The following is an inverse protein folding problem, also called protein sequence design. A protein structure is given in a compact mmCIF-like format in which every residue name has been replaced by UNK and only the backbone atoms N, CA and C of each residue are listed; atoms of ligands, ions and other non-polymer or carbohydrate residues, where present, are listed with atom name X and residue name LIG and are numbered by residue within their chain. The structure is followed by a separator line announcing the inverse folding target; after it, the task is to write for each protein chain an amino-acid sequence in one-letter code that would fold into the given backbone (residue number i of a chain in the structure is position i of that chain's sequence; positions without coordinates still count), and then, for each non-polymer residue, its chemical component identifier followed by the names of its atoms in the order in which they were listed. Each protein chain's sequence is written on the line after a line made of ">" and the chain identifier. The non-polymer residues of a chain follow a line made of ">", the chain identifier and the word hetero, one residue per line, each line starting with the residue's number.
data_IF_650614194516
#
_entry.id   IF_650614194516
#
_cell.length_a   1.000
_cell.length_b   1.000
_cell.length_c   1.000
_cell.angle_alpha   90.00
_cell.angle_beta   90.00
_cell.angle_gamma   90.00
#
_symmetry.space_group_name_H-M   'P 1'
#
loop_
_entity.id
_entity.type
_entity.pdbx_description
1 polymer ?
#
# COMPACT_ATOMS: atom_id res chain seq x y z
N UNK A 1 23.61 -14.99 1.24
CA UNK A 1 21.97 -14.93 0.71
C UNK A 1 21.28 -14.56 -0.09
N UNK A 2 20.19 -14.32 -0.48
CA UNK A 2 19.93 -13.44 -1.89
C UNK A 2 18.41 -13.50 -1.52
N UNK A 3 17.96 -11.83 -2.46
CA UNK A 3 16.36 -11.54 -2.09
C UNK A 3 15.82 -11.08 -3.95
N UNK A 4 14.91 -12.17 -3.81
CA UNK A 4 13.75 -11.47 -5.14
C UNK A 4 12.72 -10.38 -4.91
N UNK A 5 13.17 -8.82 -5.12
CA UNK A 5 12.42 -8.35 -4.97
C UNK A 5 11.27 -7.65 -5.62
N UNK A 6 9.96 -7.36 -5.58
CA UNK A 6 8.99 -6.46 -6.39
C UNK A 6 9.06 -4.90 -6.12
N UNK A 7 9.47 -4.06 -6.04
CA UNK A 7 8.69 -2.92 -5.64
C UNK A 7 8.20 -1.96 -6.79
N UNK A 8 7.23 -1.41 -6.11
CA UNK A 8 6.52 -0.42 -6.74
C UNK A 8 6.99 0.89 -7.09
N UNK A 9 7.68 1.27 -8.10
CA UNK A 9 8.47 2.74 -8.07
C UNK A 9 7.85 3.71 -9.16
N UNK A 10 7.60 4.74 -8.73
CA UNK A 10 6.75 5.71 -9.86
C UNK A 10 7.28 5.95 -10.82
N UNK A 11 6.57 6.08 -12.35
CA UNK A 11 7.62 6.67 -13.72
C UNK A 11 7.87 7.82 -13.54
N UNK A 12 8.89 8.17 -12.93
CA UNK A 12 8.56 9.66 -13.39
C UNK A 12 10.58 9.46 -13.18
N UNK A 13 11.83 10.72 -13.96
CA UNK A 13 13.13 10.40 -13.93
C UNK A 13 13.51 10.04 -12.44
N UNK A 14 15.09 9.76 -12.30
CA UNK A 14 15.61 9.48 -11.15
C UNK A 14 14.78 8.40 -10.02
N UNK A 15 13.74 7.81 -10.29
CA UNK A 15 13.39 7.28 -8.99
C UNK A 15 13.91 5.85 -8.88
N UNK A 16 14.13 5.14 -10.61
CA UNK A 16 14.84 3.91 -10.34
C UNK A 16 16.46 4.13 -9.41
N UNK A 17 17.07 5.39 -9.54
CA UNK A 17 18.28 5.35 -8.86
C UNK A 17 17.94 5.94 -7.36
N UNK A 18 17.06 6.46 -6.99
CA UNK A 18 16.30 6.10 -5.70
C UNK A 18 16.22 5.05 -4.80
N UNK A 19 15.33 3.74 -5.74
CA UNK A 19 15.49 3.09 -5.55
C UNK A 19 16.86 2.05 -4.95
N UNK A 20 18.25 2.30 -5.87
CA UNK A 20 19.03 1.58 -6.06
C UNK A 20 19.84 1.81 -5.12
N UNK A 21 20.00 3.21 -4.50
CA UNK A 21 20.88 3.74 -4.20
C UNK A 21 20.93 3.06 -2.87
N UNK A 22 20.58 2.98 -2.13
CA UNK A 22 20.34 2.07 -0.73
C UNK A 22 21.07 0.52 -0.65
N UNK A 23 20.92 -0.14 -1.82
CA UNK A 23 21.87 -0.76 -2.22
C UNK A 23 23.04 -1.21 -2.52
N UNK A 24 23.66 -0.34 -3.61
CA UNK A 24 25.07 0.08 -3.66
C UNK A 24 25.56 0.70 -2.68
N UNK A 25 24.84 1.97 -1.47
CA UNK A 25 25.50 1.86 -0.41
C UNK A 25 26.08 1.51 1.03
N UNK A 26 24.93 0.15 0.47
CA UNK A 26 25.16 -0.55 1.88
C UNK A 26 25.73 -1.96 1.30
N UNK A 27 26.34 -2.22 0.13
CA UNK A 27 27.26 -2.69 -0.15
C UNK A 27 26.86 -4.44 -0.60
N UNK A 28 25.20 -4.56 -1.03
CA UNK A 28 23.87 -5.29 -1.44
C UNK A 28 24.83 -5.35 -2.74
N UNK A 29 25.44 -6.53 -3.42
CA UNK A 29 25.28 -7.03 -4.87
C UNK A 29 24.25 -6.87 -5.67
N UNK A 30 23.89 -6.21 -6.47
CA UNK A 30 22.61 -6.08 -7.74
C UNK A 30 22.74 -7.47 -8.43
N UNK A 31 22.43 -8.48 -8.69
CA UNK A 31 21.85 -9.39 -9.54
C UNK A 31 21.38 -9.25 -11.16
N UNK A 32 20.32 -8.13 -10.38
CA UNK A 32 19.37 -8.35 -11.90
C UNK A 32 18.65 -7.28 -11.07
N UNK A 33 17.89 -6.67 -12.61
CA UNK A 33 16.80 -5.45 -12.20
C UNK A 33 16.27 -5.52 -13.54
N UNK A 34 14.96 -5.83 -13.34
CA UNK A 34 14.19 -6.24 -14.65
C UNK A 34 12.83 -5.01 -13.96
N UNK A 35 12.47 -4.33 -15.48
CA UNK A 35 11.58 -2.82 -15.29
C UNK A 35 11.01 -2.66 -16.55
N UNK A 36 9.98 -3.27 -16.21
CA UNK A 36 8.71 -3.55 -17.46
C UNK A 36 8.02 -2.43 -17.15
N UNK A 37 8.09 -1.17 -18.60
CA UNK A 37 7.30 -0.27 -18.55
C UNK A 37 5.70 -0.37 -19.28
N UNK A 38 6.03 -1.85 -19.51
CA UNK A 38 4.59 -1.52 -20.58
C UNK A 38 3.13 -2.20 -19.60
N UNK A 39 3.33 -2.51 -18.02
CA UNK A 39 2.68 -2.49 -16.88
C UNK A 39 2.67 -1.65 -16.16
N UNK A 40 2.06 -0.39 -16.50
CA UNK A 40 1.55 0.98 -15.99
C UNK A 40 0.35 0.46 -14.57
N UNK A 41 0.24 0.59 -13.63
CA UNK A 41 -0.46 0.19 -12.24
C UNK A 41 -1.03 1.68 -13.02
N UNK A 42 -2.75 1.73 -12.05
CA UNK A 42 -3.98 2.43 -11.63
C UNK A 42 -3.22 3.63 -11.57
N UNK A 43 -2.15 3.98 -10.34
CA UNK A 43 -1.35 4.88 -9.81
C UNK A 43 -0.12 5.10 -10.56
N UNK A 44 -0.08 4.97 -11.55
CA UNK A 44 1.21 5.24 -12.69
C UNK A 44 2.52 5.23 -11.92
N UNK A 45 2.60 3.90 -11.11
CA UNK A 45 3.53 3.14 -10.86
C UNK A 45 4.05 2.48 -11.99
N UNK A 46 5.32 1.51 -11.47
CA UNK A 46 5.80 0.66 -12.80
C UNK A 46 6.83 -0.32 -12.02
N UNK A 47 5.72 -1.77 -11.54
CA UNK A 47 7.13 -2.50 -10.79
C UNK A 47 8.25 -2.75 -11.32
N UNK A 48 8.65 -3.00 -10.48
CA UNK A 48 10.97 -3.24 -10.94
C UNK A 48 11.15 -4.69 -10.06
N UNK A 49 11.70 -5.33 -10.67
CA UNK A 49 12.13 -6.56 -10.27
C UNK A 49 13.12 -6.64 -10.02
N UNK A 50 14.06 -6.75 -8.68
CA UNK A 50 15.44 -6.65 -8.02
C UNK A 50 15.59 -7.80 -7.36
N UNK A 51 16.86 -8.38 -7.95
CA UNK A 51 17.37 -9.50 -7.26
C UNK A 51 18.87 -8.93 -6.36
N UNK A 52 18.47 -8.69 -5.34
CA UNK A 52 20.51 -8.66 -4.39
C UNK A 52 20.49 -9.97 -3.77
N UNK A 53 21.74 -10.20 -3.42
CA UNK A 53 22.58 -10.87 -3.11
C UNK A 53 23.73 -9.86 -1.87
N UNK A 54 23.72 -10.74 -1.22
CA UNK A 54 24.56 -10.34 0.09
C UNK A 54 24.64 -11.03 1.66
N UNK A 55 25.61 -10.86 2.48
CA UNK A 55 25.07 -10.98 3.72
C UNK A 55 23.55 -10.46 4.74
N UNK A 56 23.10 -11.50 5.95
CA UNK A 56 21.73 -11.15 6.33
C UNK A 56 21.47 -9.53 6.41
N UNK A 57 22.75 -9.29 7.58
CA UNK A 57 22.70 -8.46 8.24
C UNK A 57 22.77 -6.93 7.26
N UNK A 58 23.43 -6.79 5.91
CA UNK A 58 23.42 -6.08 4.74
C UNK A 58 21.91 -6.14 4.01
N UNK A 59 21.32 -7.05 3.61
CA UNK A 59 20.12 -7.64 3.36
C UNK A 59 19.03 -6.72 4.62
N UNK A 60 18.91 -6.81 5.23
CA UNK A 60 17.89 -6.15 6.40
C UNK A 60 18.07 -4.81 6.34
N UNK A 61 19.28 -4.69 6.70
CA UNK A 61 19.69 -2.83 6.49
C UNK A 61 19.02 -2.30 5.32
N UNK A 62 19.27 -3.03 3.94
CA UNK A 62 18.89 -2.31 2.68
C UNK A 62 17.26 -2.29 2.98
N UNK A 63 16.46 -3.46 3.32
CA UNK A 63 14.97 -3.24 3.49
C UNK A 63 14.49 -2.22 4.18
N UNK A 64 15.09 -2.52 5.70
CA UNK A 64 14.82 -1.20 6.68
C UNK A 64 15.14 0.55 5.70
N UNK A 65 16.39 0.16 5.33
CA UNK A 65 16.66 1.95 4.29
C UNK A 65 15.58 2.43 3.08
N UNK A 66 15.08 0.89 2.27
CA UNK A 66 13.76 0.94 1.39
C UNK A 66 12.66 1.60 2.02
N UNK A 67 12.47 0.78 3.03
CA UNK A 67 11.03 1.14 4.04
C UNK A 67 11.04 2.57 4.80
N UNK A 68 12.33 3.36 4.76
CA UNK A 68 12.39 4.94 5.68
C UNK A 68 12.70 5.73 4.70
N UNK A 69 12.21 4.88 3.18
CA UNK A 69 12.58 6.45 2.28
C UNK A 69 11.11 6.05 1.50
N UNK A 70 10.22 5.61 2.24
CA UNK A 70 8.73 4.92 1.50
C UNK A 70 8.67 4.67 0.34
N UNK A 71 9.46 3.68 0.05
CA UNK A 71 9.48 3.06 -1.29
C UNK A 71 9.03 1.84 -0.85
N UNK A 72 7.95 1.21 -1.46
CA UNK A 72 6.79 0.64 -1.43
C UNK A 72 7.93 -1.02 -2.08
N UNK A 73 7.65 -1.52 -1.35
CA UNK A 73 7.96 -3.33 -1.15
C UNK A 73 6.84 -4.13 -1.64
N UNK A 74 6.82 -4.46 -3.05
CA UNK A 74 5.76 -5.14 -3.14
C UNK A 74 5.49 -6.84 -2.94
N UNK A 75 6.57 -7.61 -3.04
CA UNK A 75 6.87 -8.62 -3.02
C UNK A 75 8.27 -8.86 -1.92
N UNK A 76 8.47 -10.17 -1.52
CA UNK A 76 9.85 -10.57 -1.45
C UNK A 76 10.20 -11.98 -1.13
N UNK A 77 10.63 -12.70 -2.25
CA UNK A 77 11.09 -13.65 -2.05
C UNK A 77 9.64 -14.83 -2.64
N UNK A 78 8.69 -13.66 -3.86
CA UNK A 78 7.05 -14.25 -3.61
C UNK A 78 6.26 -14.39 -2.48
N UNK A 79 6.56 -13.28 -1.52
CA UNK A 79 5.91 -13.36 -0.52
C UNK A 79 5.63 -11.87 -0.67
N UNK A 80 3.66 -11.55 -0.87
CA UNK A 80 3.39 -10.82 -0.58
C UNK A 80 3.60 -9.76 0.67
N UNK A 81 4.20 -8.26 0.32
CA UNK A 81 4.54 -7.57 1.84
C UNK A 81 3.02 -7.38 2.22
N UNK A 82 2.38 -7.02 0.89
CA UNK A 82 0.95 -5.83 1.38
C UNK A 82 -0.08 -6.34 0.76
N UNK A 83 -1.30 -6.50 1.02
CA UNK A 83 -2.36 -7.23 0.58
C UNK A 83 -3.66 -5.66 0.35
N UNK A 84 -4.08 -5.64 -0.60
CA UNK A 84 -5.28 -5.22 -0.74
C UNK A 84 -6.36 -5.08 -0.21
N UNK A 85 -7.41 -4.26 -0.40
CA UNK A 85 -9.01 -4.32 0.57
C UNK A 85 -9.71 -3.32 0.15
N UNK A 86 -10.40 -3.72 -0.62
CA UNK A 86 -11.21 -2.76 -1.53
C UNK A 86 -12.46 -2.52 -0.42
N UNK A 87 -13.02 -1.41 0.14
CA UNK A 87 -14.61 -1.38 0.99
C UNK A 87 -15.48 -0.16 0.11
N UNK A 88 -16.43 -0.14 0.12
CA UNK A 88 -17.74 0.52 -0.18
C UNK A 88 -18.43 0.74 1.38
N UNK A 89 -18.25 2.18 1.92
CA UNK A 89 -18.94 3.00 3.18
C UNK A 89 -20.05 3.53 1.86
N UNK A 90 -21.44 3.56 2.77
CA UNK A 90 -22.84 4.42 2.21
C UNK A 90 -23.39 4.64 3.60
N UNK A 91 -23.72 5.64 3.19
CA UNK A 91 -24.42 6.78 4.61
C UNK A 91 -24.07 8.53 3.95
N UNK A 92 -24.20 8.78 5.50
CA UNK A 92 -23.57 9.86 5.67
C UNK A 92 -22.50 10.91 5.39
N UNK A 93 -21.65 10.33 5.18
CA UNK A 93 -20.25 10.47 4.69
C UNK A 93 -19.63 11.88 5.32
N UNK A 94 -20.30 12.71 4.87
CA UNK A 94 -19.87 14.28 4.50
C UNK A 94 -20.44 15.18 5.82
N UNK A 95 -21.50 14.80 6.54
CA UNK A 95 -21.70 15.12 7.98
C UNK A 95 -20.48 13.96 9.07
N UNK A 96 -20.79 13.06 9.17
CA UNK A 96 -20.18 11.83 10.13
C UNK A 96 -18.63 11.87 9.51
N UNK A 97 -17.94 12.73 9.06
CA UNK A 97 -16.70 13.19 9.26
C UNK A 97 -15.80 11.83 8.52
N UNK A 98 -15.81 12.26 7.11
CA UNK A 98 -14.81 11.49 6.47
C UNK A 98 -13.17 11.33 6.63
N UNK A 99 -12.96 12.17 7.63
CA UNK A 99 -11.22 12.54 8.02
C UNK A 99 -11.20 11.56 9.24
N UNK A 100 -12.13 11.91 10.05
CA UNK A 100 -11.75 11.11 10.97
C UNK A 100 -12.19 9.93 11.14
N UNK A 101 -12.78 9.33 9.64
CA UNK A 101 -12.85 8.20 9.51
C UNK A 101 -11.68 7.35 8.80
N UNK A 102 -10.89 8.09 7.83
CA UNK A 102 -9.43 7.93 7.55
C UNK A 102 -8.80 8.03 8.35
N UNK A 103 -8.62 9.36 9.49
CA UNK A 103 -7.69 9.28 10.18
C UNK A 103 -7.47 8.05 11.57
N UNK A 104 -8.91 7.22 11.48
CA UNK A 104 -9.21 6.19 12.41
C UNK A 104 -8.63 4.81 11.98
N UNK A 105 -8.41 4.70 10.61
CA UNK A 105 -8.13 3.51 9.49
C UNK A 105 -6.74 3.40 10.13
N UNK A 106 -6.21 5.03 9.30
CA UNK A 106 -4.26 5.39 9.99
C UNK A 106 -3.92 4.85 10.79
N UNK A 107 -4.58 5.03 11.84
CA UNK A 107 -4.08 4.37 13.31
C UNK A 107 -4.16 3.42 13.28
N UNK A 108 -4.89 1.96 12.62
CA UNK A 108 -4.62 1.08 13.08
C UNK A 108 -2.89 0.36 12.44
N UNK A 109 -2.34 -0.21 13.27
CA UNK A 109 -1.20 -0.49 12.84
C UNK A 109 -1.29 -1.62 11.47
N UNK A 110 -0.06 -1.15 10.59
CA UNK A 110 -0.30 -2.17 9.35
C UNK A 110 -1.21 -1.54 8.08
N UNK A 111 -2.09 -0.72 8.93
CA UNK A 111 -3.00 0.20 7.63
C UNK A 111 -3.00 1.26 7.16
N UNK A 112 -2.53 1.58 5.63
CA UNK A 112 -2.99 2.85 5.11
C UNK A 112 -3.96 3.02 3.91
N UNK A 113 -4.99 3.65 4.25
CA UNK A 113 -5.79 4.66 2.93
C UNK A 113 -5.26 4.85 1.93
N UNK A 114 -5.10 4.29 0.92
CA UNK A 114 -4.07 4.35 -0.46
C UNK A 114 -5.05 5.12 -1.07
N UNK A 115 -5.90 5.47 -1.28
CA UNK A 115 -7.09 5.38 -2.56
C UNK A 115 -8.72 5.80 -1.67
N UNK A 116 -9.13 6.94 -2.36
CA UNK A 116 -10.58 7.12 -1.99
C UNK A 116 -11.41 7.82 -2.91
N UNK A 117 -12.12 7.30 -3.52
CA UNK A 117 -12.90 8.13 -3.87
C UNK A 117 -14.77 7.85 -3.20
N UNK A 118 -14.86 9.28 -3.82
CA UNK A 118 -16.53 9.93 -2.87
C UNK A 118 -17.41 9.82 -4.20
N UNK A 119 -18.93 9.34 -3.57
CA UNK A 119 -19.80 10.22 -5.28
C UNK A 119 -21.04 10.60 -3.77
N UNK A 120 -21.64 11.45 -4.56
CA UNK A 120 -22.33 12.33 -3.58
C UNK A 120 -23.42 12.18 -4.41
N UNK A 121 -24.50 11.94 -3.60
CA UNK A 121 -25.92 11.67 -3.99
C UNK A 121 -26.47 13.28 -4.42
N UNK A 122 -27.52 13.77 -4.94
CA UNK A 122 -28.42 14.93 -4.80
C UNK A 122 -28.53 15.26 -3.44
N UNK A 123 -28.86 14.57 -2.66
CA UNK A 123 -29.14 14.40 -1.12
C UNK A 123 -27.73 13.75 0.04
N UNK A 124 -27.07 14.82 0.62
CA UNK A 124 -25.75 14.66 1.05
C UNK A 124 -26.25 13.99 1.98
N UNK A 125 -27.32 13.45 2.93
CA UNK A 125 -27.36 12.11 3.54
C UNK A 125 -27.12 10.90 2.97
N UNK A 126 -27.19 10.74 1.85
CA UNK A 126 -26.88 9.83 1.04
C UNK A 126 -25.64 9.54 0.20
N UNK A 127 -24.79 9.68 0.70
CA UNK A 127 -23.06 9.60 -0.13
C UNK A 127 -22.79 8.17 -0.24
N UNK A 128 -21.90 8.11 -0.76
CA UNK A 128 -21.12 6.59 -1.08
C UNK A 128 -19.23 6.57 -1.38
N UNK A 129 -18.57 6.44 0.08
CA UNK A 129 -17.05 6.47 -0.41
C UNK A 129 -16.56 4.98 -1.04
N UNK A 130 -15.74 5.21 -2.15
CA UNK A 130 -15.23 3.68 -2.19
C UNK A 130 -13.37 3.93 -1.37
N UNK A 131 -12.94 2.70 -0.91
CA UNK A 131 -11.87 2.83 0.03
C UNK A 131 -10.54 2.16 -0.47
N UNK A 132 -9.46 2.09 -1.00
CA UNK A 132 -8.91 1.49 -1.39
C UNK A 132 -7.72 1.34 -0.48
N UNK A 133 -7.50 0.19 0.36
CA UNK A 133 -6.85 0.08 2.00
C UNK A 133 -5.79 -0.82 1.56
N UNK A 134 -4.85 -0.68 2.45
CA UNK A 134 -3.74 -1.66 2.09
C UNK A 134 -3.12 -2.00 3.74
N UNK A 135 -2.69 -3.06 3.73
CA UNK A 135 -2.53 -3.70 4.90
C UNK A 135 -1.32 -5.20 5.27
N UNK A 136 -0.45 -4.92 5.79
CA UNK A 136 0.43 -6.20 5.98
C UNK A 136 0.01 -7.29 5.80
N UNK A 137 0.77 -8.28 4.83
CA UNK A 137 0.20 -9.93 4.28
C UNK A 137 -0.53 -10.48 5.87
N UNK A 138 -1.60 -10.87 5.64
CA UNK A 138 -1.92 -11.36 6.48
C UNK A 138 -3.27 -10.64 8.02
N UNK A 139 -2.72 -9.56 7.53
CA UNK A 139 -3.91 -8.74 8.75
C UNK A 139 -5.21 -8.76 7.68
N UNK A 140 -5.39 -9.37 6.69
CA UNK A 140 -6.94 -8.66 5.53
C UNK A 140 -8.12 -9.27 6.29
N UNK A 141 -8.33 -10.27 7.63
CA UNK A 141 -9.32 -10.55 8.50
C UNK A 141 -9.63 -9.55 9.84
N UNK A 142 -8.62 -8.82 10.33
CA UNK A 142 -8.64 -8.03 11.50
C UNK A 142 -9.15 -6.46 10.56
N UNK A 143 -8.49 -6.07 9.86
CA UNK A 143 -8.18 -5.01 9.05
C UNK A 143 -9.98 -4.99 8.36
N UNK A 144 -10.53 -5.96 7.87
CA UNK A 144 -12.42 -6.04 7.45
C UNK A 144 -12.82 -5.75 8.86
N UNK A 145 -12.52 -6.81 9.98
CA UNK A 145 -12.78 -6.69 11.20
C UNK A 145 -13.39 -4.95 11.99
N UNK A 146 -11.99 -4.42 12.12
CA UNK A 146 -12.06 -2.95 12.44
C UNK A 146 -12.97 -2.05 11.10
N UNK A 147 -12.90 -2.07 9.88
CA UNK A 147 -13.56 -1.12 8.66
C UNK A 147 -14.96 -1.63 9.65
N UNK A 148 -15.56 -2.40 9.49
CA UNK A 148 -17.09 -3.27 9.87
C UNK A 148 -17.17 -2.47 11.42
N UNK A 149 -16.27 -2.35 12.53
CA UNK A 149 -16.53 -1.98 13.71
C UNK A 149 -16.83 -0.64 13.12
N UNK A 150 -16.24 0.42 12.85
CA UNK A 150 -15.96 1.73 12.52
C UNK A 150 -17.43 2.42 11.95
N UNK A 151 -17.67 1.53 10.34
CA UNK A 151 -18.77 1.81 9.85
C UNK A 151 -20.03 1.80 11.15
N UNK A 152 -19.83 0.27 11.65
CA UNK A 152 -21.45 0.80 12.50
C UNK A 152 -21.55 1.39 13.36
N UNK A 153 -20.75 2.09 13.94
CA UNK A 153 -20.36 3.01 14.83
C UNK A 153 -20.73 4.51 14.50
N UNK A 154 -20.48 4.47 13.32
CA UNK A 154 -20.79 5.77 12.25
C UNK A 154 -21.90 5.53 11.47
N UNK A 155 -22.84 4.72 11.65
CA UNK A 155 -24.19 4.33 10.94
C UNK A 155 -23.85 4.10 9.46
N UNK A 156 -22.64 3.70 9.03
CA UNK A 156 -22.53 3.42 7.98
C UNK A 156 -22.76 1.98 7.37
N UNK A 157 -23.57 1.84 5.96
CA UNK A 157 -23.36 0.32 5.78
C UNK A 157 -21.66 -0.10 5.11
N UNK A 158 -21.30 -1.31 5.57
CA UNK A 158 -19.48 -1.26 5.04
C UNK A 158 -20.28 -2.64 4.46
N UNK A 159 -19.74 -2.65 2.56
CA UNK A 159 -19.60 -3.38 1.84
C UNK A 159 -18.34 -4.11 1.84
N UNK A 160 -17.75 -5.11 2.03
CA UNK A 160 -16.33 -5.72 2.20
C UNK A 160 -16.56 -6.20 0.95
N UNK A 161 -14.94 -5.83 -0.31
CA UNK A 161 -14.82 -6.83 -1.19
C UNK A 161 -15.62 -6.89 -2.54
N UNK A 162 -15.24 -5.90 -3.06
CA UNK A 162 -15.84 -4.80 -4.22
C UNK A 162 -14.89 -5.41 -5.27
#
# INVERSE_FOLDING_TARGET
>A
MRFNLVLDVPDVPGQLLEVLEPMGRLGANIVAVIHQRDVKTERGTVPVHITIEGDKEILDKVMDALESKDINILEVDGVIRKEQITTVLVGDIVEEDLQDTVSKLNKLNTVKVADLDLKMSDEPRNSATMMVIEADFGQRKEVLKNIKKIGAQKGFLVINEV
#
